data_IF_827308379642
#
_entry.id   IF_827308379642
#
_cell.length_a   1.000
_cell.length_b   1.000
_cell.length_c   1.000
_cell.angle_alpha   90.00
_cell.angle_beta   90.00
_cell.angle_gamma   90.00
#
_symmetry.space_group_name_H-M   'P 1'
#
loop_
_entity.id
_entity.type
_entity.pdbx_description
1 polymer ?
#
# COMPACT_ATOMS: atom_id res chain seq x y z
N UNK A 1 6.33 8.04 -46.37
CA UNK A 1 6.02 7.77 -45.10
C UNK A 1 5.95 8.77 -44.02
N UNK A 2 5.40 9.19 -43.80
CA UNK A 2 5.21 10.36 -42.45
C UNK A 2 5.40 9.77 -41.14
N UNK A 3 6.49 9.53 -40.54
CA UNK A 3 6.23 9.32 -39.44
C UNK A 3 5.63 10.11 -38.19
N UNK A 4 4.24 9.92 -37.82
CA UNK A 4 3.54 10.59 -36.67
C UNK A 4 4.45 10.49 -35.52
N UNK A 5 5.45 11.69 -34.93
CA UNK A 5 6.04 12.03 -33.34
C UNK A 5 5.11 12.19 -32.68
N UNK A 6 4.75 11.30 -31.98
CA UNK A 6 3.89 11.92 -30.41
C UNK A 6 4.81 13.14 -29.77
N UNK A 7 4.23 13.71 -29.51
CA UNK A 7 5.35 14.58 -28.53
C UNK A 7 5.21 13.66 -27.10
N UNK A 8 6.41 13.29 -26.79
CA UNK A 8 6.57 12.88 -25.27
C UNK A 8 6.73 13.95 -24.43
N UNK A 9 5.66 14.38 -23.67
CA UNK A 9 5.28 14.91 -22.49
C UNK A 9 6.61 14.87 -21.27
N UNK A 10 7.84 15.60 -21.60
CA UNK A 10 8.13 16.11 -20.65
C UNK A 10 7.69 16.77 -19.42
N UNK A 11 6.65 16.00 -18.62
CA UNK A 11 6.17 16.15 -17.38
C UNK A 11 7.63 15.77 -16.53
N UNK A 12 7.89 16.69 -16.02
CA UNK A 12 8.52 16.38 -14.77
C UNK A 12 7.65 16.02 -14.12
N UNK A 13 8.13 14.27 -13.40
CA UNK A 13 7.83 13.73 -12.05
C UNK A 13 8.15 15.05 -11.02
N UNK A 14 6.93 15.09 -10.45
CA UNK A 14 6.65 16.00 -9.29
C UNK A 14 6.96 14.53 -8.41
N UNK A 15 8.20 14.57 -7.57
CA UNK A 15 8.82 13.16 -6.51
C UNK A 15 7.22 13.44 -5.88
N UNK A 16 6.69 12.08 -5.56
CA UNK A 16 6.15 12.11 -4.55
C UNK A 16 6.49 11.87 -3.15
N UNK A 17 6.88 12.95 -2.59
CA UNK A 17 7.56 12.76 -1.39
C UNK A 17 6.73 12.09 -0.08
N UNK A 18 5.97 11.15 -0.60
CA UNK A 18 5.69 10.65 0.41
C UNK A 18 6.28 9.55 1.94
N UNK A 19 5.52 9.45 3.02
CA UNK A 19 5.96 8.55 3.83
C UNK A 19 5.80 7.56 4.10
N UNK A 20 6.08 6.39 3.72
CA UNK A 20 6.10 4.60 3.50
C UNK A 20 6.52 4.30 4.38
N UNK A 21 5.46 3.40 5.19
CA UNK A 21 5.88 2.50 6.16
C UNK A 21 5.88 1.05 6.01
N UNK A 22 7.00 0.61 5.98
CA UNK A 22 6.84 -1.48 5.16
C UNK A 22 7.15 -2.22 6.34
N UNK A 23 6.54 -3.48 7.09
CA UNK A 23 6.54 -4.13 7.64
C UNK A 23 6.47 -5.71 6.81
N UNK A 24 6.80 -6.69 7.57
CA UNK A 24 6.98 -8.22 6.63
C UNK A 24 6.94 -9.05 8.42
N UNK A 25 6.39 -10.64 7.67
CA UNK A 25 6.82 -11.43 8.03
C UNK A 25 8.02 -12.07 7.90
N UNK A 26 8.99 -12.92 8.75
CA UNK A 26 10.33 -13.01 8.64
C UNK A 26 10.42 -13.92 7.25
N UNK A 27 9.35 -14.58 6.71
CA UNK A 27 9.00 -15.35 5.92
C UNK A 27 9.01 -14.30 4.36
N UNK A 28 8.77 -12.99 4.74
CA UNK A 28 8.91 -12.50 3.46
C UNK A 28 10.11 -11.07 3.29
N UNK A 29 11.18 -11.47 3.96
CA UNK A 29 11.98 -10.23 3.71
C UNK A 29 12.16 -10.53 2.68
N UNK A 30 12.49 -10.96 1.48
CA UNK A 30 13.09 -11.13 0.69
C UNK A 30 12.45 -9.96 -0.41
N UNK A 31 10.63 -10.56 -0.56
CA UNK A 31 9.82 -10.00 -0.88
C UNK A 31 10.01 -8.17 -0.54
N UNK A 32 9.98 -7.95 0.61
CA UNK A 32 10.14 -6.93 1.27
C UNK A 32 11.16 -5.61 0.78
N UNK A 33 12.51 -6.18 0.89
CA UNK A 33 13.69 -5.67 0.30
C UNK A 33 13.63 -5.18 -1.18
N UNK A 34 13.03 -6.62 -2.17
CA UNK A 34 12.68 -6.27 -3.43
C UNK A 34 11.59 -4.81 -3.68
N UNK A 35 10.66 -5.04 -2.61
CA UNK A 35 9.81 -3.80 -2.89
C UNK A 35 10.35 -2.42 -2.49
N UNK A 36 11.07 -2.10 -1.39
CA UNK A 36 11.75 -0.96 -1.03
C UNK A 36 12.50 -0.46 -2.13
N UNK A 37 13.51 -1.60 -2.41
CA UNK A 37 14.18 -0.92 -3.48
C UNK A 37 13.36 -0.47 -4.75
N UNK A 38 12.33 -1.01 -4.95
CA UNK A 38 11.33 -0.44 -6.34
C UNK A 38 10.44 0.63 -6.01
N UNK A 39 10.40 0.71 -4.78
CA UNK A 39 9.22 2.34 -4.37
C UNK A 39 10.68 3.42 -4.51
N UNK A 40 11.80 2.94 -3.93
CA UNK A 40 13.01 4.29 -4.09
C UNK A 40 13.57 4.50 -5.76
N UNK A 41 13.60 3.51 -6.24
CA UNK A 41 13.79 3.42 -8.06
C UNK A 41 12.72 4.27 -8.80
N UNK A 42 11.61 4.39 -8.17
CA UNK A 42 10.12 4.69 -8.72
C UNK A 42 10.35 6.45 -8.39
N UNK A 43 10.78 6.68 -7.16
CA UNK A 43 11.08 7.88 -6.56
C UNK A 43 9.05 8.30 -6.00
N UNK A 44 8.56 7.18 -5.87
CA UNK A 44 7.21 7.61 -4.52
C UNK A 44 6.86 7.85 -3.09
N UNK A 45 8.76 7.53 -2.68
CA UNK A 45 9.30 8.58 -1.65
C UNK A 45 9.97 8.13 -0.65
N UNK A 46 10.27 8.68 0.44
CA UNK A 46 10.82 7.58 1.87
C UNK A 46 10.27 6.29 2.06
N UNK A 47 11.00 5.85 2.36
CA UNK A 47 10.32 4.22 2.71
C UNK A 47 11.42 3.89 4.45
N UNK A 48 10.36 3.81 5.69
CA UNK A 48 11.00 3.60 6.62
C UNK A 48 10.54 2.03 6.48
N UNK A 49 11.17 1.39 6.98
CA UNK A 49 11.92 -0.56 6.97
C UNK A 49 11.36 -0.46 8.87
N UNK A 50 10.31 -1.09 8.77
CA UNK A 50 9.63 -1.79 10.88
C UNK A 50 10.21 -2.94 10.78
N UNK A 51 11.22 -3.86 10.07
CA UNK A 51 11.57 -4.76 10.18
C UNK A 51 10.98 -6.15 10.08
N UNK A 52 11.47 -7.63 10.85
CA UNK A 52 10.84 -8.60 10.15
C UNK A 52 11.33 -9.74 11.18
N UNK A 53 12.04 -9.13 12.31
CA UNK A 53 12.55 -10.20 13.26
C UNK A 53 11.42 -10.70 14.34
N UNK A 54 10.25 -10.01 14.02
CA UNK A 54 9.35 -10.72 14.98
C UNK A 54 8.83 -11.76 14.83
N UNK A 55 8.38 -12.66 15.21
CA UNK A 55 7.93 -14.10 14.51
C UNK A 55 6.84 -14.14 14.67
N UNK A 56 5.92 -13.11 15.32
CA UNK A 56 4.77 -12.87 15.24
C UNK A 56 4.40 -11.45 14.41
N UNK A 57 4.36 -12.04 13.26
CA UNK A 57 4.01 -10.95 12.02
C UNK A 57 2.52 -10.47 12.75
N UNK A 58 1.79 -9.90 13.40
CA UNK A 58 0.42 -9.07 13.63
C UNK A 58 1.15 -8.18 14.75
N UNK A 59 2.03 -8.36 15.29
CA UNK A 59 2.88 -7.34 16.25
C UNK A 59 3.58 -5.73 14.79
N UNK A 60 3.92 -6.70 14.36
CA UNK A 60 4.56 -5.59 12.72
C UNK A 60 3.27 -4.84 11.99
N UNK A 61 2.86 -5.88 11.92
CA UNK A 61 1.60 -5.31 10.97
C UNK A 61 0.46 -3.92 11.81
N UNK A 62 0.48 -3.96 13.39
CA UNK A 62 -0.50 -3.49 14.30
C UNK A 62 0.76 -2.07 14.33
N UNK A 63 2.45 -2.34 14.46
CA UNK A 63 3.10 -1.03 14.49
C UNK A 63 3.01 -0.17 13.57
N UNK A 64 3.31 -0.64 12.22
CA UNK A 64 3.09 -0.11 11.18
C UNK A 64 1.69 0.68 11.09
N UNK A 65 0.58 0.15 11.14
CA UNK A 65 -0.98 0.19 11.29
C UNK A 65 -0.88 1.58 11.73
N UNK A 66 -0.46 1.53 13.52
CA UNK A 66 -0.68 2.35 14.14
C UNK A 66 0.16 4.11 13.48
N UNK A 67 1.13 3.87 13.21
CA UNK A 67 2.09 4.77 12.44
C UNK A 67 1.43 5.61 11.01
N UNK A 68 1.01 4.74 10.44
CA UNK A 68 -0.12 5.30 9.57
C UNK A 68 -1.40 5.71 9.60
N UNK A 69 -2.12 5.15 10.72
CA UNK A 69 -3.32 5.48 11.45
C UNK A 69 -3.30 7.39 12.19
N UNK A 70 -2.09 7.15 12.50
CA UNK A 70 -1.49 8.88 13.46
C UNK A 70 -1.44 9.88 12.71
N UNK A 71 -1.04 9.29 11.12
CA UNK A 71 -0.96 10.53 9.64
C UNK A 71 1.11 10.73 10.13
N UNK A 72 1.82 9.69 11.12
CA UNK A 72 2.83 9.91 11.02
C UNK A 72 3.57 9.72 9.18
N UNK A 73 2.92 8.66 8.73
CA UNK A 73 3.24 7.77 7.31
C UNK A 73 2.14 7.84 7.02
N UNK A 74 2.32 8.10 5.38
CA UNK A 74 0.97 8.63 4.61
C UNK A 74 0.27 7.21 4.22
N UNK A 75 1.17 6.10 3.90
CA UNK A 75 0.61 4.42 3.16
C UNK A 75 1.93 4.02 4.05
N UNK A 76 0.94 2.80 3.87
CA UNK A 76 1.73 1.23 4.45
C UNK A 76 2.04 -0.16 3.33
N UNK A 77 2.80 -0.65 3.99
CA UNK A 77 3.09 -1.47 3.14
C UNK A 77 3.10 -2.88 3.78
N UNK A 78 2.31 -3.91 3.90
CA UNK A 78 2.93 -5.42 4.74
C UNK A 78 2.28 -5.90 3.98
N UNK A 79 3.66 -7.44 4.21
CA UNK A 79 4.00 -8.34 3.41
C UNK A 79 3.96 -10.01 4.25
N UNK A 80 3.38 -10.82 4.29
CA UNK A 80 3.66 -11.95 5.01
C UNK A 80 3.15 -12.96 3.82
N UNK A 81 3.10 -14.32 4.09
CA UNK A 81 2.71 -15.34 3.17
C UNK A 81 1.92 -15.22 2.11
N UNK A 82 0.73 -14.55 2.09
CA UNK A 82 -0.35 -14.59 1.98
C UNK A 82 -0.93 -13.11 1.88
N UNK A 83 -0.46 -12.72 2.59
CA UNK A 83 -0.89 -11.21 3.07
C UNK A 83 -2.24 -11.00 3.98
N UNK A 84 -2.77 -12.83 4.17
CA UNK A 84 -4.26 -12.55 5.29
C UNK A 84 -4.04 -11.79 6.34
N UNK A 85 -3.15 -12.53 7.10
CA UNK A 85 -2.81 -12.33 8.77
C UNK A 85 -2.51 -11.20 8.54
N UNK A 86 -1.55 -10.12 8.26
CA UNK A 86 -0.74 -8.95 8.28
C UNK A 86 -1.79 -8.16 7.97
N UNK A 87 -2.92 -8.17 6.75
CA UNK A 87 -4.03 -7.29 6.28
C UNK A 87 -5.15 -7.46 7.77
N UNK A 88 -5.49 -8.95 8.48
CA UNK A 88 -6.33 -8.98 9.54
C UNK A 88 -6.02 -8.17 10.59
N UNK A 89 -4.63 -8.31 10.90
CA UNK A 89 -3.99 -7.47 11.55
C UNK A 89 -4.02 -5.82 11.99
N UNK A 90 -3.80 -5.93 10.86
CA UNK A 90 -3.65 -3.79 10.75
C UNK A 90 -5.28 -3.56 10.89
N UNK A 91 -6.39 -4.24 10.27
CA UNK A 91 -7.29 -3.53 10.38
C UNK A 91 -8.01 -3.64 11.44
N UNK A 92 -7.51 -4.41 12.67
CA UNK A 92 -7.65 -3.88 14.25
C UNK A 92 -7.36 -2.27 14.74
N UNK A 93 -6.55 -1.88 13.95
CA UNK A 93 -6.22 -0.20 14.44
C UNK A 93 -7.10 0.59 13.91
N UNK A 94 -7.56 1.61 15.19
CA UNK A 94 -8.54 2.38 14.43
C UNK A 94 -7.96 3.59 13.52
N UNK A 95 -8.28 3.70 12.54
CA UNK A 95 -8.09 4.68 11.35
C UNK A 95 -6.98 3.87 10.16
N UNK A 96 -6.42 2.83 10.56
CA UNK A 96 -6.13 1.91 9.32
C UNK A 96 -7.01 1.04 8.18
N UNK A 97 -6.84 1.38 7.45
CA UNK A 97 -7.62 0.60 6.43
C UNK A 97 -6.48 -0.52 5.26
N UNK A 98 -6.60 -1.46 5.56
CA UNK A 98 -5.22 -1.91 5.13
C UNK A 98 -6.62 -2.89 3.94
N UNK A 99 -6.01 -3.06 2.67
CA UNK A 99 -6.06 -3.65 1.32
C UNK A 99 -5.56 -4.96 1.25
N UNK A 100 -5.42 -6.21 1.28
CA UNK A 100 -5.17 -7.25 0.91
C UNK A 100 -5.32 -7.30 -0.53
N UNK A 101 -4.62 -7.88 -1.78
CA UNK A 101 -4.41 -7.47 -2.82
C UNK A 101 -3.44 -8.32 -3.83
N UNK A 102 -4.13 -9.11 -4.49
CA UNK A 102 -3.12 -9.87 -5.01
C UNK A 102 -3.24 -9.78 -7.04
N UNK A 103 -3.92 -8.80 -7.60
CA UNK A 103 -4.59 -8.25 -8.92
C UNK A 103 -4.43 -6.72 -8.75
N UNK A 104 -3.88 -6.31 -10.08
CA UNK A 104 -4.02 -4.79 -9.94
C UNK A 104 -5.22 -4.06 -10.28
N UNK A 105 -6.37 -4.54 -10.33
CA UNK A 105 -7.39 -3.60 -10.50
C UNK A 105 -8.13 -4.00 -8.97
N UNK A 106 -7.73 -5.06 -8.34
CA UNK A 106 -7.69 -4.14 -7.20
C UNK A 106 -6.99 -3.79 -6.13
N UNK A 107 -5.77 -3.98 -6.75
CA UNK A 107 -4.88 -2.69 -5.84
C UNK A 107 -5.40 -1.09 -6.38
N UNK A 108 -5.67 -0.92 -7.61
CA UNK A 108 -6.35 0.34 -8.25
C UNK A 108 -8.01 1.07 -7.14
N UNK A 109 -8.48 -0.26 -6.93
CA UNK A 109 -9.72 0.08 -6.48
C UNK A 109 -9.79 0.40 -4.82
N UNK A 110 -8.69 -0.35 -4.45
CA UNK A 110 -8.46 -0.38 -2.99
C UNK A 110 -7.99 1.35 -3.14
N UNK A 111 -7.52 2.34 -3.56
CA UNK A 111 -7.48 3.22 -3.67
C UNK A 111 -8.42 4.34 -3.77
N UNK A 112 -8.75 4.09 -5.17
CA UNK A 112 -10.08 4.64 -6.29
C UNK A 112 -11.35 4.94 -5.69
N UNK A 113 -11.43 3.64 -4.39
CA UNK A 113 -13.12 2.90 -4.69
C UNK A 113 -13.09 2.97 -2.63
N UNK A 114 -12.09 2.73 -1.47
CA UNK A 114 -11.75 2.68 -0.79
C UNK A 114 -10.70 3.09 -0.02
N UNK A 115 -9.79 4.02 -0.41
CA UNK A 115 -9.14 4.86 0.11
C UNK A 115 -8.35 4.44 1.34
N UNK A 116 -7.93 3.17 1.22
CA UNK A 116 -7.14 2.05 1.80
C UNK A 116 -5.89 2.98 1.39
N UNK A 117 -5.53 2.92 3.23
CA UNK A 117 -3.79 3.53 3.44
C UNK A 117 -3.18 2.48 3.64
N UNK A 118 -3.22 1.33 3.90
CA UNK A 118 -2.39 -0.05 3.85
C UNK A 118 -2.46 -0.58 2.26
N UNK A 119 -1.61 -1.40 1.97
CA UNK A 119 -1.59 -2.55 1.12
C UNK A 119 -0.72 -3.80 1.78
N UNK A 120 -1.77 -4.89 1.32
CA UNK A 120 -1.16 -6.25 2.28
C UNK A 120 -0.90 -7.51 0.90
N UNK A 121 0.18 -7.61 0.99
CA UNK A 121 0.15 -8.98 -0.45
C UNK A 121 0.88 -9.80 0.27
N UNK A 122 0.83 -11.05 -0.14
CA UNK A 122 1.23 -12.17 -0.01
C UNK A 122 2.44 -12.64 -0.92
N UNK A 123 3.80 -13.07 -0.29
CA UNK A 123 5.03 -13.22 -0.85
C UNK A 123 4.87 -14.51 -1.62
N UNK A 124 4.36 -15.83 -1.44
CA UNK A 124 4.11 -17.12 -1.64
C UNK A 124 3.00 -16.91 -2.77
N UNK A 125 1.99 -16.01 -2.58
CA UNK A 125 0.51 -15.95 -3.77
C UNK A 125 1.39 -14.86 -4.89
N UNK A 126 2.05 -14.05 -4.92
CA UNK A 126 2.28 -13.39 -6.04
C UNK A 126 3.58 -13.21 -5.81
N UNK A 127 4.27 -13.33 -7.40
CA UNK A 127 5.59 -13.02 -7.98
C UNK A 127 5.99 -11.76 -7.66
N UNK A 128 7.27 -11.30 -7.62
CA UNK A 128 8.23 -9.99 -7.38
C UNK A 128 7.61 -9.24 -9.11
N UNK A 129 7.38 -9.37 -10.02
CA UNK A 129 6.66 -8.41 -11.09
C UNK A 129 5.30 -8.06 -11.19
N UNK A 130 4.38 -9.32 -10.10
CA UNK A 130 2.93 -8.72 -10.07
C UNK A 130 3.08 -7.90 -8.69
N UNK A 131 4.12 -8.23 -7.74
CA UNK A 131 4.20 -7.12 -6.68
C UNK A 131 4.45 -6.05 -7.22
N UNK A 132 5.53 -5.68 -7.75
CA UNK A 132 5.72 -4.09 -8.44
C UNK A 132 4.52 -3.64 -9.27
N UNK A 133 3.71 -4.56 -9.60
CA UNK A 133 2.52 -3.96 -10.56
C UNK A 133 1.19 -3.32 -9.05
N UNK A 134 0.91 -3.85 -8.18
CA UNK A 134 0.14 -4.10 -7.34
C UNK A 134 0.99 -2.57 -6.39
N UNK A 135 2.28 -2.59 -6.48
CA UNK A 135 2.76 -1.16 -5.59
C UNK A 135 2.37 -0.04 -6.22
N UNK A 136 2.70 -0.13 -7.90
CA UNK A 136 2.64 0.83 -8.89
C UNK A 136 0.51 1.39 -8.65
N UNK A 137 0.23 -0.02 -8.73
CA UNK A 137 -1.51 0.63 -9.06
C UNK A 137 -1.40 0.79 -7.83
N UNK A 138 -1.11 0.80 -6.31
CA UNK A 138 -1.50 1.18 -4.96
C UNK A 138 -0.86 3.05 -4.77
N UNK A 139 0.43 3.62 -5.06
CA UNK A 139 0.46 4.67 -5.11
C UNK A 139 0.83 5.91 -6.20
N UNK A 140 -0.02 4.80 -7.16
CA UNK A 140 -0.43 6.05 -8.51
C UNK A 140 -2.03 6.38 -8.40
N UNK A 141 -2.87 5.95 -7.68
CA UNK A 141 -4.31 6.74 -7.53
C UNK A 141 -4.41 7.23 -6.21
N UNK A 142 -5.48 8.14 -6.03
CA UNK A 142 -5.80 8.86 -5.06
C UNK A 142 -7.51 8.67 -5.04
N UNK A 143 -7.59 8.31 -4.00
CA UNK A 143 -9.09 8.47 -3.79
C UNK A 143 -9.84 9.95 -3.77
N UNK A 144 -10.72 9.79 -4.36
CA UNK A 144 -11.51 11.63 -4.89
C UNK A 144 -12.77 12.00 -4.11
N UNK A 145 -12.64 12.78 -2.94
CA UNK A 145 -13.70 13.47 -2.70
C UNK A 145 -15.01 13.46 -3.17
N UNK A 146 -16.01 12.91 -2.62
CA UNK A 146 -17.17 12.96 -3.91
C UNK A 146 -17.31 12.26 -4.50
N UNK A 147 -16.80 11.24 -4.93
CA UNK A 147 -17.00 10.07 -5.87
C UNK A 147 -17.97 9.51 -5.71
N UNK A 148 -18.66 8.78 -6.43
CA UNK A 148 -19.74 7.45 -6.18
C UNK A 148 -19.25 6.56 -4.90
N UNK A 149 -18.19 6.67 -4.82
CA UNK A 149 -17.62 5.67 -3.80
C UNK A 149 -18.04 6.38 -2.10
N UNK A 150 -17.90 7.97 -1.98
CA UNK A 150 -17.56 8.53 -0.46
C UNK A 150 -18.96 7.99 0.83
N UNK A 151 -19.98 7.44 -0.12
CA UNK A 151 -20.82 7.25 1.07
C UNK A 151 -19.98 5.96 1.45
N UNK A 152 -19.97 5.35 0.91
CA UNK A 152 -19.21 3.44 1.50
C UNK A 152 -18.32 4.07 2.40
N UNK A 153 -17.35 4.65 1.99
CA UNK A 153 -16.23 5.04 2.49
C UNK A 153 -16.59 5.65 4.28
N UNK A 154 -17.17 6.33 4.33
CA UNK A 154 -18.30 7.26 5.19
C UNK A 154 -18.70 6.44 6.14
N UNK A 155 -19.16 5.76 5.30
CA UNK A 155 -19.93 4.34 6.51
C UNK A 155 -19.43 3.36 7.11
N UNK A 156 -18.13 2.86 6.57
CA UNK A 156 -16.82 2.07 7.36
C UNK A 156 -16.15 2.88 8.68
N UNK A 157 -15.83 4.46 7.75
CA UNK A 157 -14.69 5.06 8.89
C UNK A 157 -15.75 5.86 10.35
N UNK A 158 -16.76 5.66 10.15
CA UNK A 158 -18.02 6.26 10.92
C UNK A 158 -18.56 4.88 11.96
N UNK A 159 -18.35 4.17 11.88
CA UNK A 159 -18.05 2.61 12.38
C UNK A 159 -16.92 2.57 12.79
N UNK A 160 -15.52 2.49 12.53
CA UNK A 160 -14.68 2.27 12.72
C UNK A 160 -14.53 3.55 14.14
N UNK A 161 -14.66 5.00 14.12
CA UNK A 161 -14.70 5.99 14.85
C UNK A 161 -15.61 5.43 16.34
N UNK A 162 -16.66 4.73 16.12
CA UNK A 162 -17.49 4.45 17.21
C UNK A 162 -17.18 3.07 17.75
N UNK A 163 -16.19 2.67 17.49
CA UNK A 163 -15.39 1.29 18.24
C UNK A 163 -14.79 1.17 19.24
#
# INVERSE_FOLDING_TARGET
INRIQYPISDTKKEEMNMKIAIGCDPNAEEAKQEIIAYIEKKGYGEVTDFGSEDPIYANVAIDVAEHVASGEYDRGVLICGTGLGVSIAANKVKGAYAALVSDVYSATRARLSNDANIVCMGAFTTGAKVREMLVDAFFTNEFVPGCSSQPKVDAFREYDQNR
#
